data_IF_337913689707
#
_entry.id   IF_337913689707
#
_cell.length_a   1.000
_cell.length_b   1.000
_cell.length_c   1.000
_cell.angle_alpha   90.00
_cell.angle_beta   90.00
_cell.angle_gamma   90.00
#
_symmetry.space_group_name_H-M   'P 1'
#
loop_
_entity.id
_entity.type
_entity.pdbx_description
1 polymer ?
#
# COMPACT_ATOMS: atom_id res chain seq x y z
N UNK A 1 5.91 4.25 9.13
CA UNK A 1 5.72 2.89 9.54
C UNK A 1 6.77 1.95 9.72
N UNK A 2 8.06 1.98 8.68
CA UNK A 2 8.57 1.05 8.65
C UNK A 2 9.30 1.03 10.42
N UNK A 3 9.47 1.80 11.12
CA UNK A 3 9.67 1.61 12.82
C UNK A 3 8.67 -0.01 13.19
N UNK A 4 7.22 0.19 12.87
CA UNK A 4 6.36 -0.89 13.75
C UNK A 4 6.53 -2.17 13.29
N UNK A 5 7.22 -1.96 11.44
CA UNK A 5 7.11 -3.37 11.04
C UNK A 5 8.48 -3.96 10.52
N UNK A 6 9.33 -3.03 11.68
CA UNK A 6 10.52 -3.75 12.11
C UNK A 6 10.10 -4.63 13.23
N UNK A 7 9.56 -4.19 14.11
CA UNK A 7 9.63 -4.73 15.39
C UNK A 7 8.52 -5.83 15.36
N UNK A 8 7.98 -6.20 14.05
CA UNK A 8 6.80 -7.52 13.86
C UNK A 8 5.36 -7.13 14.34
N UNK A 9 5.03 -5.94 14.50
CA UNK A 9 3.87 -5.24 15.04
C UNK A 9 2.54 -5.31 13.99
N UNK A 10 3.07 -5.06 12.74
CA UNK A 10 2.05 -5.08 11.68
C UNK A 10 3.55 -5.55 10.40
N UNK A 11 2.42 -5.96 9.28
CA UNK A 11 3.14 -6.71 7.93
C UNK A 11 2.94 -5.81 7.32
N UNK A 12 2.16 -5.13 6.83
CA UNK A 12 2.09 -4.67 5.80
C UNK A 12 1.21 -2.29 6.50
N UNK A 13 1.50 -1.66 5.54
CA UNK A 13 0.60 -0.44 5.92
C UNK A 13 0.46 -0.01 4.35
N UNK A 14 -0.69 1.01 4.57
CA UNK A 14 -1.49 1.32 3.79
C UNK A 14 -1.93 3.04 3.82
N UNK A 15 -2.13 3.51 2.85
CA UNK A 15 -3.04 4.84 3.55
C UNK A 15 -4.55 5.02 2.75
N UNK A 16 -5.11 5.99 3.40
CA UNK A 16 -6.60 6.36 3.59
C UNK A 16 -6.55 7.56 2.88
N UNK A 17 -7.80 8.05 2.31
CA UNK A 17 -8.07 9.45 2.04
C UNK A 17 -6.76 10.07 1.45
N UNK A 18 -5.44 9.57 0.46
CA UNK A 18 -4.39 10.16 -0.04
C UNK A 18 -4.56 10.52 -1.23
N UNK A 19 -4.23 11.80 -1.55
CA UNK A 19 -4.10 11.90 -3.20
C UNK A 19 -3.14 10.95 -3.85
N UNK A 20 -3.32 10.75 -5.20
CA UNK A 20 -2.31 9.83 -5.48
C UNK A 20 -0.93 10.40 -6.18
N UNK A 21 -0.60 12.00 -6.14
CA UNK A 21 0.54 12.54 -5.88
C UNK A 21 0.98 12.05 -4.46
N UNK A 22 0.26 12.08 -3.21
CA UNK A 22 1.04 11.86 -1.94
C UNK A 22 1.43 10.12 -1.70
N UNK A 23 0.89 9.56 -2.77
CA UNK A 23 0.70 8.17 -2.47
C UNK A 23 2.27 7.84 -3.76
N UNK A 24 2.55 8.52 -4.55
CA UNK A 24 3.54 8.87 -5.57
C UNK A 24 4.83 9.21 -4.32
N UNK A 25 4.89 10.36 -4.00
CA UNK A 25 5.72 11.13 -3.31
C UNK A 25 6.38 10.04 -2.04
N UNK A 26 5.53 9.08 -1.53
CA UNK A 26 5.66 8.28 -0.24
C UNK A 26 6.22 6.86 -0.87
N UNK A 27 5.79 6.96 -2.11
CA UNK A 27 6.62 5.32 -2.86
C UNK A 27 7.99 5.95 -3.27
N UNK A 28 8.46 7.33 -3.39
CA UNK A 28 9.39 8.01 -4.12
C UNK A 28 10.85 7.72 -3.15
N UNK A 29 10.32 8.51 -1.40
CA UNK A 29 10.70 8.28 -0.29
C UNK A 29 10.91 7.35 0.34
N UNK A 30 10.15 6.04 0.20
CA UNK A 30 10.42 4.87 0.56
C UNK A 30 11.26 4.32 -0.62
N UNK A 31 11.56 4.35 -1.81
CA UNK A 31 12.56 3.74 -3.02
C UNK A 31 13.78 4.23 -2.36
N UNK A 32 13.74 5.92 -2.18
CA UNK A 32 15.36 6.28 -1.86
C UNK A 32 15.60 5.61 -0.49
N UNK A 33 15.32 5.36 0.45
CA UNK A 33 15.42 5.09 1.43
C UNK A 33 15.93 3.56 1.95
N UNK A 34 15.42 2.75 0.98
CA UNK A 34 15.38 1.44 1.46
C UNK A 34 14.01 1.40 2.01
N UNK A 35 12.77 1.46 1.84
CA UNK A 35 12.04 1.33 3.11
C UNK A 35 10.98 0.68 2.44
N UNK A 36 9.94 -0.02 3.59
CA UNK A 36 8.79 -0.52 3.12
C UNK A 36 7.98 0.13 2.31
N UNK A 37 7.36 0.49 1.48
CA UNK A 37 6.06 1.28 0.64
C UNK A 37 4.89 1.32 0.96
N UNK A 38 3.71 1.91 0.68
CA UNK A 38 2.21 1.43 0.99
C UNK A 38 2.19 0.94 0.01
N UNK A 39 1.27 -0.40 0.76
CA UNK A 39 0.89 -1.57 -0.36
C UNK A 39 -0.55 -1.05 -0.74
N UNK A 40 -1.31 -0.34 -0.19
CA UNK A 40 -3.13 -0.51 -0.50
C UNK A 40 -3.19 0.91 -0.05
N UNK A 41 -4.02 1.72 -1.00
CA UNK A 41 -4.76 3.06 -0.53
C UNK A 41 -6.46 2.86 -0.35
N UNK A 42 -6.95 2.78 0.82
CA UNK A 42 -8.56 2.97 1.07
C UNK A 42 -9.02 4.53 0.92
N UNK A 43 -10.02 4.95 -0.25
CA UNK A 43 -10.42 5.75 -0.82
C UNK A 43 -11.74 5.47 -0.54
N UNK A 44 -12.52 6.81 0.16
CA UNK A 44 -14.05 6.79 0.05
C UNK A 44 -14.49 6.06 -1.26
N UNK A 45 -15.06 5.11 -1.20
CA UNK A 45 -16.05 4.76 -2.47
C UNK A 45 -17.41 4.11 -2.19
N UNK A 46 -18.81 4.82 -2.64
CA UNK A 46 -20.09 4.78 -2.49
C UNK A 46 -21.00 4.88 -4.02
N UNK A 47 -21.91 4.91 -3.83
CA UNK A 47 -22.91 5.17 -4.70
C UNK A 47 -22.79 6.56 -5.58
N UNK A 48 -22.34 7.50 -4.47
CA UNK A 48 -22.44 8.93 -4.63
C UNK A 48 -20.78 9.41 -4.92
N UNK A 49 -19.75 8.30 -4.32
CA UNK A 49 -18.61 8.78 -4.64
C UNK A 49 -17.61 7.91 -5.37
N UNK A 50 -17.36 8.37 -6.52
CA UNK A 50 -16.76 6.77 -7.29
C UNK A 50 -15.41 7.56 -7.79
N UNK A 51 -15.25 9.16 -8.01
CA UNK A 51 -14.46 9.40 -8.35
C UNK A 51 -12.96 9.35 -8.17
N UNK A 52 -12.67 8.87 -6.47
CA UNK A 52 -11.35 8.87 -5.94
C UNK A 52 -10.87 7.20 -6.43
N UNK A 53 -11.89 6.38 -6.74
CA UNK A 53 -10.99 5.34 -7.28
C UNK A 53 -10.48 5.37 -8.62
N UNK A 54 -9.20 5.44 -9.18
CA UNK A 54 -8.40 5.07 -9.95
C UNK A 54 -8.35 3.22 -10.15
N UNK A 55 -7.72 3.12 -11.12
CA UNK A 55 -7.22 1.49 -11.20
C UNK A 55 -5.74 1.38 -10.59
N UNK A 56 -5.07 2.55 -10.53
CA UNK A 56 -4.02 2.62 -9.58
C UNK A 56 -3.78 3.01 -8.22
N UNK A 57 -4.95 3.51 -7.41
CA UNK A 57 -5.25 3.64 -6.48
C UNK A 57 -5.81 2.68 -4.94
N UNK A 58 -6.09 1.56 -6.24
CA UNK A 58 -7.01 0.34 -5.15
C UNK A 58 -5.69 -0.46 -4.28
N UNK A 59 -4.58 -1.11 -5.24
CA UNK A 59 -3.57 -1.77 -4.98
C UNK A 59 -2.19 -0.79 -5.63
N UNK A 60 -1.71 -0.45 -4.61
CA UNK A 60 -0.26 0.03 -5.11
C UNK A 60 1.00 -0.50 -5.46
N UNK A 61 0.69 -1.96 -5.11
CA UNK A 61 1.94 -3.04 -5.24
C UNK A 61 1.44 -3.66 -7.16
N UNK A 62 1.50 -3.89 -8.03
CA UNK A 62 1.42 -4.66 -9.52
C UNK A 62 2.87 -4.82 -9.98
N UNK A 63 4.19 -4.74 -9.09
CA UNK A 63 5.45 -5.44 -9.63
C UNK A 63 5.18 -7.16 -8.90
N UNK A 64 4.66 -8.03 -9.73
CA UNK A 64 4.39 -9.10 -10.05
C UNK A 64 4.86 -10.09 -9.45
N UNK A 65 5.67 -9.76 -8.27
CA UNK A 65 7.08 -10.46 -7.64
C UNK A 65 6.50 -11.04 -5.58
N UNK A 66 6.09 -9.44 -5.76
CA UNK A 66 5.48 -9.93 -3.90
C UNK A 66 4.45 -10.46 -3.43
N UNK A 67 3.69 -10.94 -4.31
CA UNK A 67 2.40 -11.70 -4.08
C UNK A 67 2.60 -13.26 -3.78
N UNK A 68 3.86 -13.74 -4.43
CA UNK A 68 4.77 -15.26 -4.23
C UNK A 68 4.78 -15.28 -2.81
N UNK A 69 5.45 -14.49 -2.02
CA UNK A 69 5.34 -13.97 -0.55
C UNK A 69 4.48 -14.20 0.25
N UNK A 70 3.55 -13.76 -0.19
CA UNK A 70 2.44 -13.29 1.18
C UNK A 70 1.50 -14.45 0.97
N UNK A 71 1.49 -15.08 -0.15
CA UNK A 71 0.45 -16.23 -0.41
C UNK A 71 0.80 -17.41 0.46
N UNK A 72 2.05 -17.63 0.42
CA UNK A 72 2.80 -18.75 1.06
C UNK A 72 2.28 -18.70 2.77
N UNK A 73 1.99 -18.00 3.44
CA UNK A 73 1.95 -18.33 4.78
C UNK A 73 0.86 -19.79 4.94
N UNK A 74 1.42 -20.69 5.28
CA UNK A 74 0.24 -22.20 5.70
C UNK A 74 -0.45 -21.58 6.86
N UNK A 75 -2.05 -21.81 6.45
CA UNK A 75 -2.84 -21.59 7.10
C UNK A 75 -3.17 -22.51 8.39
N UNK A 76 -2.86 -22.30 9.22
CA UNK A 76 -3.43 -23.15 10.69
C UNK A 76 -4.98 -23.16 10.69
#
# INVERSE_FOLDING_TARGET
>A
MNYVTDKGWDFYWGTSEWSAQQITEAWGVAQRLDLVGPIAAQPEYNLLSRHKVSFWTMVLDFDCLTLYYVMDLPLL
#
